data_IF_522233971580
#
_entry.id   IF_522233971580
#
_cell.length_a   1.000
_cell.length_b   1.000
_cell.length_c   1.000
_cell.angle_alpha   90.00
_cell.angle_beta   90.00
_cell.angle_gamma   90.00
#
_symmetry.space_group_name_H-M   'P 1'
#
loop_
_entity.id
_entity.type
_entity.pdbx_description
1 polymer ?
#
# COMPACT_ATOMS: atom_id res chain seq x y z
N UNK A 1 37.07 33.84 3.55
CA UNK A 1 35.92 33.29 2.58
C UNK A 1 35.59 32.01 2.56
N UNK A 2 34.39 31.60 3.53
CA UNK A 2 34.24 30.46 3.83
C UNK A 2 33.51 29.58 2.41
N UNK A 3 34.34 28.50 1.83
CA UNK A 3 33.83 27.46 0.68
C UNK A 3 32.70 26.82 1.55
N UNK A 4 31.77 26.78 1.50
CA UNK A 4 30.61 25.67 1.51
C UNK A 4 30.22 24.55 0.80
N UNK A 5 31.01 23.11 1.66
CA UNK A 5 30.86 22.42 1.01
C UNK A 5 29.80 21.79 0.48
N UNK A 6 29.43 22.00 -0.91
CA UNK A 6 28.31 21.69 -1.02
C UNK A 6 27.97 20.00 -1.37
N UNK A 7 27.03 19.20 -0.01
CA UNK A 7 27.08 18.51 -0.23
C UNK A 7 26.59 17.88 -1.09
N UNK A 8 26.70 16.73 -1.97
CA UNK A 8 26.91 16.21 -3.62
C UNK A 8 25.78 15.26 -2.60
N UNK A 9 24.45 15.47 -2.71
CA UNK A 9 23.61 14.18 -2.03
C UNK A 9 23.41 13.39 -3.85
N UNK A 10 23.19 11.87 -3.60
CA UNK A 10 22.99 11.00 -4.66
C UNK A 10 22.71 12.24 -6.05
N UNK A 11 23.01 11.64 -6.98
CA UNK A 11 22.63 11.82 -8.27
C UNK A 11 21.26 11.31 -8.78
N UNK A 12 20.69 12.29 -9.29
CA UNK A 12 19.18 12.07 -9.04
C UNK A 12 18.63 12.10 -10.61
N UNK A 13 18.12 10.74 -11.29
CA UNK A 13 17.30 10.70 -12.70
C UNK A 13 16.40 12.00 -12.72
N UNK A 14 15.71 12.29 -11.57
CA UNK A 14 14.24 13.08 -11.76
C UNK A 14 15.00 14.56 -10.68
N UNK A 15 15.93 15.65 -11.11
CA UNK A 15 16.68 16.32 -10.64
C UNK A 15 15.17 17.35 -9.82
N UNK A 16 14.21 17.82 -10.22
CA UNK A 16 13.33 18.64 -10.40
C UNK A 16 12.52 18.14 -9.16
N UNK A 17 12.22 16.63 -8.82
CA UNK A 17 11.79 16.00 -7.76
C UNK A 17 12.63 15.75 -6.53
N UNK A 18 13.98 16.95 -6.59
CA UNK A 18 14.86 16.63 -5.14
C UNK A 18 13.62 17.26 -3.99
N UNK A 19 12.91 18.08 -3.99
CA UNK A 19 12.22 18.41 -3.03
C UNK A 19 11.18 17.82 -2.23
N UNK A 20 10.38 16.64 -3.18
CA UNK A 20 9.43 15.51 -2.64
C UNK A 20 10.17 14.94 -2.59
N UNK A 21 11.49 13.97 -3.05
CA UNK A 21 12.11 13.24 -1.95
C UNK A 21 12.61 13.62 -0.58
N UNK A 22 12.81 14.70 -0.41
CA UNK A 22 13.71 15.85 0.56
C UNK A 22 12.09 15.59 1.56
N UNK A 23 10.68 15.82 1.19
CA UNK A 23 9.54 16.02 2.06
C UNK A 23 9.19 14.36 2.57
N UNK A 24 9.63 13.32 1.23
CA UNK A 24 9.13 11.91 1.85
C UNK A 24 10.34 11.30 3.06
N UNK A 25 11.32 11.69 3.13
CA UNK A 25 12.71 11.75 3.83
C UNK A 25 12.29 11.95 5.22
N UNK A 26 12.01 12.48 5.35
CA UNK A 26 11.50 13.89 6.70
C UNK A 26 10.12 12.97 7.19
N UNK A 27 9.04 13.27 6.03
CA UNK A 27 8.07 12.04 6.94
C UNK A 27 8.23 11.01 7.22
N UNK A 28 9.37 10.22 6.88
CA UNK A 28 9.71 8.62 7.39
C UNK A 28 10.11 8.79 8.68
N UNK A 29 10.15 10.01 8.98
CA UNK A 29 11.15 9.25 11.00
C UNK A 29 9.90 9.51 11.68
N UNK A 30 8.75 9.75 11.21
CA UNK A 30 7.70 9.43 12.05
C UNK A 30 7.43 7.44 12.02
N UNK A 31 7.77 7.23 10.93
CA UNK A 31 7.29 5.65 11.01
C UNK A 31 7.73 4.63 11.99
N UNK A 32 8.96 4.62 12.68
CA UNK A 32 8.99 3.87 13.41
C UNK A 32 8.29 4.23 15.00
N UNK A 33 7.65 5.00 15.03
CA UNK A 33 6.37 5.43 15.79
C UNK A 33 5.11 5.25 15.81
N UNK A 34 4.88 4.41 14.49
CA UNK A 34 3.48 3.77 14.15
C UNK A 34 3.51 2.50 15.54
N UNK A 35 1.98 2.69 15.10
CA UNK A 35 1.73 1.16 16.69
C UNK A 35 1.85 0.09 15.65
N UNK A 36 2.06 0.02 14.76
CA UNK A 36 2.07 -1.72 14.20
C UNK A 36 2.47 -1.84 12.52
N UNK A 37 2.25 -2.95 11.89
CA UNK A 37 2.65 -3.00 10.59
C UNK A 37 1.91 -2.73 9.49
N UNK A 38 0.57 -2.39 9.94
CA UNK A 38 -0.89 -2.00 9.08
C UNK A 38 -1.29 -0.29 8.73
N UNK A 39 0.07 0.21 10.06
CA UNK A 39 -0.50 1.70 10.05
C UNK A 39 0.88 1.94 9.26
N UNK A 40 2.10 1.24 9.57
CA UNK A 40 2.83 1.19 8.35
C UNK A 40 3.11 1.23 6.74
N UNK A 41 2.03 0.17 6.25
CA UNK A 41 1.67 -0.19 5.54
C UNK A 41 0.71 0.50 4.38
N UNK A 42 -0.29 1.45 5.18
CA UNK A 42 -1.34 2.11 4.86
C UNK A 42 -0.05 3.21 4.49
N UNK A 43 0.63 3.93 5.60
CA UNK A 43 1.44 4.92 5.39
C UNK A 43 2.16 5.02 3.74
N UNK A 44 3.05 3.87 3.77
CA UNK A 44 3.64 3.68 2.70
C UNK A 44 3.15 3.14 1.36
N UNK A 45 1.62 2.63 1.30
CA UNK A 45 0.92 2.79 0.10
C UNK A 45 0.37 3.87 -0.15
N UNK A 46 -0.08 5.05 1.01
CA UNK A 46 -0.33 6.30 0.34
C UNK A 46 0.43 7.42 -0.07
N UNK A 47 2.18 7.17 0.53
CA UNK A 47 3.27 7.85 -0.54
C UNK A 47 3.56 7.68 -1.91
N UNK A 48 3.30 6.45 -2.05
CA UNK A 48 4.07 5.46 -3.16
C UNK A 48 2.53 6.00 -4.21
N UNK A 49 1.37 5.98 -3.52
CA UNK A 49 0.25 6.07 -4.91
C UNK A 49 0.45 7.42 -5.31
N UNK A 50 0.25 8.06 -4.26
CA UNK A 50 0.87 10.02 -4.26
C UNK A 50 2.11 10.00 -5.86
N UNK A 51 3.39 9.03 -5.47
CA UNK A 51 3.81 9.13 -6.00
C UNK A 51 3.66 8.30 -7.76
N UNK A 52 3.11 7.46 -7.87
CA UNK A 52 2.14 7.06 -8.89
C UNK A 52 1.30 7.52 -9.40
N UNK A 53 0.14 8.58 -8.68
CA UNK A 53 -0.69 9.37 -9.34
C UNK A 53 -0.11 10.32 -9.98
N UNK A 54 1.13 10.78 -9.54
CA UNK A 54 1.93 11.97 -9.76
C UNK A 54 2.71 11.50 -11.55
N UNK A 55 2.50 10.52 -11.38
CA UNK A 55 4.19 10.33 -12.63
C UNK A 55 2.97 9.32 -14.02
N UNK A 56 2.39 9.73 -14.54
CA UNK A 56 1.75 8.89 -15.90
C UNK A 56 2.55 7.74 -16.69
N UNK A 57 3.60 8.02 -17.18
CA UNK A 57 4.18 7.23 -17.75
C UNK A 57 5.40 6.08 -16.90
N UNK A 58 5.25 5.14 -17.46
CA UNK A 58 6.10 3.75 -16.85
C UNK A 58 7.40 4.05 -16.35
N UNK A 59 8.18 4.42 -17.57
CA UNK A 59 9.53 5.27 -17.29
C UNK A 59 9.69 5.46 -16.11
N UNK A 60 8.94 6.93 -16.07
CA UNK A 60 9.02 8.27 -14.80
C UNK A 60 8.97 7.45 -13.33
N UNK A 61 7.48 6.59 -13.74
CA UNK A 61 7.58 5.93 -12.36
C UNK A 61 8.85 5.09 -11.80
N UNK A 62 9.60 4.45 -12.65
CA UNK A 62 10.37 3.83 -12.27
C UNK A 62 11.61 4.57 -12.11
N UNK A 63 11.95 5.55 -12.59
CA UNK A 63 12.89 6.99 -12.49
C UNK A 63 12.68 7.13 -10.98
N UNK A 64 11.33 7.57 -10.75
CA UNK A 64 11.28 8.51 -9.34
C UNK A 64 11.36 7.07 -8.46
N UNK A 65 10.97 6.06 -8.43
CA UNK A 65 10.96 5.22 -7.58
C UNK A 65 12.01 4.77 -7.06
N UNK A 66 13.41 4.91 -8.03
CA UNK A 66 14.84 4.41 -8.35
C UNK A 66 14.96 5.98 -7.33
N UNK A 67 15.40 6.79 -7.58
CA UNK A 67 15.60 8.24 -7.11
C UNK A 67 15.25 7.74 -5.42
N UNK A 68 13.72 7.28 -4.95
CA UNK A 68 13.47 7.98 -3.65
C UNK A 68 14.06 6.71 -2.52
N UNK A 69 14.34 5.67 -3.67
CA UNK A 69 15.25 4.59 -2.74
C UNK A 69 16.58 4.74 -2.46
N UNK A 70 17.29 5.48 -3.61
CA UNK A 70 18.61 6.24 -3.37
C UNK A 70 18.79 7.02 -2.20
N UNK A 71 17.35 8.13 -2.34
CA UNK A 71 17.78 9.26 -1.32
C UNK A 71 17.15 8.90 0.18
N UNK A 72 16.36 8.03 -0.05
CA UNK A 72 15.93 7.16 1.76
C UNK A 72 17.17 6.11 2.14
N UNK A 73 17.84 5.63 1.61
CA UNK A 73 19.29 4.66 1.22
C UNK A 73 20.19 6.48 2.18
N UNK A 74 20.68 7.02 1.49
CA UNK A 74 21.55 8.09 2.17
C UNK A 74 21.35 8.93 3.22
N UNK A 75 20.11 9.12 3.13
CA UNK A 75 19.42 9.63 4.75
C UNK A 75 19.79 8.80 6.05
N UNK A 76 20.01 7.39 5.67
CA UNK A 76 20.10 6.47 6.94
C UNK A 76 19.36 6.57 8.06
N UNK A 77 18.58 7.03 8.34
CA UNK A 77 17.66 7.15 9.49
C UNK A 77 16.61 6.20 9.92
N UNK A 78 16.34 5.93 11.02
CA UNK A 78 15.39 5.30 11.52
C UNK A 78 14.11 4.62 10.22
N UNK A 79 13.80 6.11 10.10
CA UNK A 79 12.37 6.49 9.57
C UNK A 79 12.53 6.05 7.91
N UNK A 80 13.77 6.27 7.48
CA UNK A 80 14.08 5.73 5.79
C UNK A 80 14.44 3.86 5.67
N UNK A 81 15.01 3.87 7.02
CA UNK A 81 15.22 2.26 6.67
C UNK A 81 14.10 1.65 6.57
N UNK A 82 12.67 1.66 7.77
CA UNK A 82 11.32 1.75 7.67
C UNK A 82 10.67 1.56 6.49
N UNK A 83 11.08 2.83 6.10
CA UNK A 83 10.47 3.33 4.78
C UNK A 83 10.89 2.14 3.81
N UNK A 84 12.29 2.16 3.50
CA UNK A 84 12.68 1.05 2.45
C UNK A 84 11.97 -0.30 2.47
N UNK A 85 11.76 -0.51 3.65
CA UNK A 85 10.96 -1.84 4.05
C UNK A 85 9.99 -2.21 3.66
N UNK A 86 9.17 -0.86 4.14
CA UNK A 86 7.69 -1.22 3.76
C UNK A 86 7.33 -1.40 1.92
N UNK A 87 8.33 -0.07 1.15
CA UNK A 87 8.76 -0.66 0.03
C UNK A 87 9.33 -1.87 -0.57
N UNK A 88 10.27 -2.75 0.04
CA UNK A 88 10.61 -4.08 0.42
C UNK A 88 9.28 -4.90 -0.13
N UNK A 89 8.45 -4.98 1.05
CA UNK A 89 7.24 -5.93 1.37
C UNK A 89 6.01 -5.34 0.38
N UNK A 90 5.70 -4.15 0.46
CA UNK A 90 4.26 -3.46 -0.29
C UNK A 90 4.37 -3.19 -1.92
N UNK A 91 5.58 -2.08 -1.96
CA UNK A 91 5.79 -1.62 -3.10
C UNK A 91 5.56 -2.81 -4.44
N UNK A 92 6.08 -1.60 -5.56
CA UNK A 92 6.20 -1.65 -7.29
C UNK A 92 7.23 -2.97 -7.02
N UNK A 93 7.00 -4.35 -8.35
CA UNK A 93 7.67 -5.33 -8.42
C UNK A 93 9.26 -5.07 -8.64
N UNK A 94 9.03 -3.58 -9.39
CA UNK A 94 10.30 -3.27 -9.48
C UNK A 94 11.42 -2.65 -8.61
N UNK A 95 10.74 -2.30 -7.51
CA UNK A 95 11.29 -1.36 -6.31
C UNK A 95 11.66 -2.18 -5.41
N UNK A 96 10.96 -3.81 -5.15
CA UNK A 96 11.37 -4.33 -3.93
C UNK A 96 12.22 -4.87 -3.73
N UNK A 97 13.36 -5.23 -4.94
CA UNK A 97 14.16 -6.48 -4.40
C UNK A 97 15.81 -4.72 -4.05
N UNK A 98 15.38 -3.92 -4.88
CA UNK A 98 16.50 -2.66 -4.50
C UNK A 98 16.31 -1.77 -3.43
N UNK A 99 14.67 -1.88 -2.88
CA UNK A 99 14.51 -1.05 -1.90
C UNK A 99 15.14 -2.06 -0.28
N UNK A 100 14.82 -3.38 -0.59
CA UNK A 100 15.31 -4.70 0.56
C UNK A 100 16.33 -4.80 0.78
N UNK A 101 17.32 -4.51 -0.39
CA UNK A 101 18.97 -4.19 -0.23
C UNK A 101 19.28 -3.09 -0.01
N UNK A 102 18.36 -2.07 0.37
CA UNK A 102 19.16 -0.96 0.48
C UNK A 102 19.00 -1.02 2.24
N UNK A 103 17.84 -0.95 2.84
CA UNK A 103 17.36 -1.35 3.95
C UNK A 103 18.27 -2.87 4.62
N UNK A 104 18.97 -3.55 3.42
CA UNK A 104 19.98 -4.69 4.58
C UNK A 104 21.04 -3.70 4.59
N UNK A 105 21.48 -2.93 4.09
CA UNK A 105 22.93 -1.89 4.03
C UNK A 105 22.65 -0.99 4.98
N UNK A 106 21.35 -0.59 5.52
CA UNK A 106 21.76 -0.21 6.82
C UNK A 106 21.49 -0.43 8.30
N UNK A 107 22.25 -1.61 8.14
CA UNK A 107 23.09 -2.97 9.64
C UNK A 107 22.93 -2.17 10.55
N UNK A 108 23.23 -1.16 11.05
CA UNK A 108 23.42 -0.09 12.06
C UNK A 108 22.39 0.44 12.32
N UNK A 109 21.41 1.06 11.77
CA UNK A 109 20.50 1.39 12.05
C UNK A 109 19.34 1.00 12.77
N UNK A 110 18.36 1.20 13.52
CA UNK A 110 18.05 0.45 14.67
C UNK A 110 16.35 0.59 13.73
N UNK A 111 16.10 -1.06 14.19
CA UNK A 111 14.81 -1.43 13.49
C UNK A 111 13.30 -1.33 14.43
N UNK A 112 12.33 -1.14 13.21
CA UNK A 112 11.00 -0.83 13.66
C UNK A 112 10.69 -1.91 14.42
N UNK A 113 9.77 -2.28 15.75
CA UNK A 113 9.39 -3.46 16.63
C UNK A 113 8.41 -4.03 15.54
N UNK A 114 7.68 -3.44 14.37
CA UNK A 114 6.97 -4.05 13.52
C UNK A 114 7.99 -4.76 12.43
N UNK A 115 8.91 -4.20 12.21
CA UNK A 115 9.61 -4.29 10.49
C UNK A 115 9.48 -5.51 9.79
N UNK A 116 9.55 -6.47 10.58
CA UNK A 116 9.88 -7.99 10.23
C UNK A 116 8.19 -8.26 10.08
N UNK A 117 7.33 -7.86 10.38
CA UNK A 117 6.02 -8.10 10.13
C UNK A 117 5.12 -7.66 8.53
N UNK A 118 5.86 -6.96 8.01
CA UNK A 118 5.78 -6.10 7.02
C UNK A 118 4.93 -6.88 5.84
N UNK A 119 4.04 -6.84 5.21
CA UNK A 119 3.68 -8.22 3.92
C UNK A 119 3.33 -9.18 4.74
N UNK A 120 3.81 -9.32 5.92
CA UNK A 120 3.59 -11.62 6.17
C UNK A 120 1.89 -11.37 6.70
N UNK A 121 0.98 -11.19 5.69
CA UNK A 121 -0.40 -11.42 6.03
C UNK A 121 -0.84 -12.52 5.46
N UNK A 122 -2.01 -13.58 6.27
CA UNK A 122 -2.64 -14.86 5.88
C UNK A 122 -3.81 -13.90 5.20
N UNK A 123 -4.47 -14.24 3.82
CA UNK A 123 -5.99 -13.87 3.68
C UNK A 123 -6.84 -14.96 4.40
N UNK A 124 -8.22 -14.20 4.72
CA UNK A 124 -9.00 -15.45 5.28
C UNK A 124 -10.15 -14.84 4.42
N UNK A 125 -11.65 -14.99 5.28
CA UNK A 125 -13.02 -15.32 4.19
C UNK A 125 -12.89 -13.75 3.18
N UNK A 126 -13.28 -14.12 1.80
CA UNK A 126 -13.94 -12.98 0.94
C UNK A 126 -15.16 -12.54 0.85
N UNK A 127 -16.08 -11.34 0.76
CA UNK A 127 -17.15 -11.65 0.67
C UNK A 127 -17.30 -10.95 -0.68
N UNK A 128 -18.64 -11.40 -1.41
CA UNK A 128 -19.42 -10.29 -2.18
C UNK A 128 -20.31 -9.20 -1.44
N UNK A 129 -20.45 -8.02 -1.76
CA UNK A 129 -21.41 -6.94 -1.06
C UNK A 129 -22.09 -6.28 -2.41
N UNK A 130 -23.17 -6.37 -2.61
CA UNK A 130 -24.35 -5.47 -3.57
C UNK A 130 -25.32 -4.91 -3.10
N UNK A 131 -25.11 -3.25 -3.11
CA UNK A 131 -25.98 -2.62 -2.45
C UNK A 131 -26.96 -2.35 -3.18
N UNK A 132 -27.38 -2.62 -4.82
CA UNK A 132 -28.17 -2.62 -5.44
C UNK A 132 -27.78 -3.32 -7.31
N UNK A 133 -28.82 -3.02 -8.30
CA UNK A 133 -28.53 -3.55 -9.69
C UNK A 133 -27.66 -2.67 -10.56
N UNK A 134 -27.41 -1.41 -9.52
CA UNK A 134 -27.17 -0.27 -11.03
C UNK A 134 -25.44 0.02 -9.79
N UNK A 135 -25.32 -0.34 -9.00
CA UNK A 135 -24.00 -0.14 -7.79
C UNK A 135 -22.78 -0.17 -7.84
N UNK A 136 -22.91 -1.57 -8.28
CA UNK A 136 -21.92 -2.64 -8.70
C UNK A 136 -21.45 -3.72 -7.50
N UNK A 137 -20.09 -4.13 -7.25
CA UNK A 137 -19.75 -4.73 -6.79
C UNK A 137 -18.98 -4.38 -5.59
N UNK A 138 -19.11 -4.66 -4.58
CA UNK A 138 -17.94 -4.63 -3.44
C UNK A 138 -17.47 -5.88 -3.02
N UNK A 139 -16.05 -6.04 -3.20
CA UNK A 139 -15.09 -7.35 -3.11
C UNK A 139 -14.58 -6.65 -1.84
N UNK A 140 -14.85 -7.61 -0.86
CA UNK A 140 -14.11 -7.83 0.48
C UNK A 140 -13.28 -8.94 1.13
N UNK A 141 -12.08 -8.96 1.19
CA UNK A 141 -10.85 -9.75 1.64
C UNK A 141 -9.93 -9.31 2.79
N UNK A 142 -10.39 -10.30 3.83
CA UNK A 142 -9.85 -10.03 4.88
C UNK A 142 -8.65 -10.48 5.09
N UNK A 143 -7.86 -10.34 5.85
CA UNK A 143 -6.13 -10.22 6.12
C UNK A 143 -5.87 -10.61 7.40
N UNK A 144 -5.13 -10.78 8.16
CA UNK A 144 -4.10 -11.26 9.27
C UNK A 144 -2.94 -11.38 9.31
N UNK A 145 -2.22 -10.75 10.32
CA UNK A 145 -1.01 -10.74 10.69
C UNK A 145 -0.95 -11.65 11.63
N UNK A 146 0.42 -12.55 11.16
CA UNK A 146 0.73 -13.86 11.97
C UNK A 146 0.78 -13.61 13.33
N UNK A 147 0.17 -14.30 14.60
CA UNK A 147 0.05 -13.76 15.88
C UNK A 147 0.11 -12.72 16.24
N UNK A 148 -0.83 -12.25 15.33
CA UNK A 148 -1.42 -10.53 16.47
C UNK A 148 -3.10 -11.05 16.33
N UNK A 149 -3.55 -12.47 16.55
CA UNK A 149 -4.75 -12.21 17.21
C UNK A 149 -5.84 -11.66 16.36
N UNK A 150 -7.01 -10.49 16.97
CA UNK A 150 -7.73 -9.94 16.27
C UNK A 150 -7.26 -8.54 16.14
N UNK A 151 -6.21 -8.10 17.07
CA UNK A 151 -5.69 -6.64 16.18
C UNK A 151 -4.73 -6.44 15.39
N UNK A 152 -4.47 -7.42 14.42
CA UNK A 152 -4.14 -7.84 13.31
C UNK A 152 -4.79 -8.23 12.02
N UNK A 153 -5.95 -7.63 12.03
CA UNK A 153 -7.40 -8.17 11.26
C UNK A 153 -7.80 -6.85 10.79
N UNK A 154 -7.61 -6.53 9.24
CA UNK A 154 -8.10 -5.71 8.04
C UNK A 154 -8.31 -6.17 7.16
N UNK A 155 -9.17 -5.46 6.38
CA UNK A 155 -9.77 -6.46 5.05
C UNK A 155 -9.49 -5.07 3.82
N UNK A 156 -8.99 -5.62 2.59
CA UNK A 156 -9.29 -4.90 1.45
C UNK A 156 -10.73 -4.77 0.84
N UNK A 157 -11.17 -3.89 0.75
CA UNK A 157 -12.56 -3.40 0.16
C UNK A 157 -12.35 -2.90 -1.35
N UNK A 158 -12.82 -3.22 -2.26
CA UNK A 158 -12.59 -2.46 -3.78
C UNK A 158 -14.11 -2.71 -4.03
N UNK A 159 -14.72 -1.86 -4.36
CA UNK A 159 -15.99 -1.53 -5.53
C UNK A 159 -15.70 -1.08 -6.77
N UNK A 160 -16.28 -2.09 -7.43
CA UNK A 160 -15.95 -1.99 -8.88
C UNK A 160 -17.50 -1.61 -9.49
N UNK A 161 -17.50 -0.35 -10.40
CA UNK A 161 -18.57 0.02 -11.62
C UNK A 161 -18.72 -1.49 -12.28
N UNK A 162 -19.94 -1.12 -12.65
CA UNK A 162 -20.19 -1.63 -14.56
C UNK A 162 -19.23 -1.58 -15.20
N UNK A 163 -18.65 -2.99 -15.74
CA UNK A 163 -17.39 -3.01 -16.84
C UNK A 163 -16.19 -3.48 -15.62
N UNK A 164 -16.54 -3.77 -14.24
CA UNK A 164 -15.26 -3.97 -13.38
C UNK A 164 -14.50 -2.87 -13.15
N UNK A 165 -14.68 -1.62 -13.81
CA UNK A 165 -13.89 -0.81 -13.48
C UNK A 165 -13.93 -0.30 -11.72
N UNK A 166 -12.59 -0.28 -11.31
CA UNK A 166 -12.38 0.43 -9.88
C UNK A 166 -13.09 1.58 -9.77
N UNK A 167 -13.74 1.90 -8.57
CA UNK A 167 -14.04 3.12 -8.35
C UNK A 167 -14.57 3.53 -7.00
N UNK A 168 -13.48 2.48 -6.57
CA UNK A 168 -13.35 2.53 -4.91
C UNK A 168 -12.03 1.69 -4.08
N UNK A 169 -11.24 2.33 -3.41
CA UNK A 169 -10.27 0.87 -3.08
C UNK A 169 -9.49 1.85 -1.50
N UNK A 170 -10.17 0.35 -0.35
CA UNK A 170 -10.10 0.84 0.86
C UNK A 170 -9.24 -0.29 1.31
N UNK A 171 -8.20 -0.25 2.43
CA UNK A 171 -7.87 -0.59 3.98
C UNK A 171 -9.08 -0.46 4.96
N UNK A 172 -9.52 -1.75 5.31
CA UNK A 172 -10.28 -1.53 6.82
C UNK A 172 -9.63 -1.74 7.66
N UNK A 173 -9.76 -1.42 8.84
CA UNK A 173 -9.00 -1.30 9.84
C UNK A 173 -9.69 -2.37 11.08
N UNK A 174 -11.14 -1.59 10.90
CA UNK A 174 -12.07 -2.19 11.30
C UNK A 174 -12.92 -3.13 11.29
N UNK A 175 -12.50 -4.63 11.04
CA UNK A 175 -13.42 -5.41 10.32
C UNK A 175 -14.73 -6.24 10.78
N UNK A 176 -14.54 -6.33 12.17
CA UNK A 176 -15.79 -6.52 12.86
C UNK A 176 -17.05 -5.06 12.45
N UNK A 177 -16.58 -4.01 12.33
CA UNK A 177 -17.45 -2.95 12.31
C UNK A 177 -17.83 -2.76 11.34
N UNK A 178 -17.12 -3.05 10.32
CA UNK A 178 -17.50 -3.06 8.66
C UNK A 178 -18.56 -4.17 8.79
N UNK A 179 -18.34 -5.49 9.14
CA UNK A 179 -19.30 -6.47 9.07
C UNK A 179 -20.85 -6.04 9.49
N UNK A 180 -20.61 -5.23 10.93
CA UNK A 180 -21.45 -5.29 11.65
C UNK A 180 -22.63 -4.01 10.90
N UNK A 181 -22.01 -3.49 10.10
CA UNK A 181 -22.71 -2.19 9.21
C UNK A 181 -23.80 -2.73 8.20
N UNK A 182 -22.53 -3.96 7.30
CA UNK A 182 -22.69 -4.53 6.50
C UNK A 182 -24.19 -5.55 6.79
N UNK A 183 -24.43 -6.35 7.68
CA UNK A 183 -25.45 -6.66 8.22
C UNK A 183 -26.66 -6.06 8.71
N UNK A 184 -26.62 -4.56 8.95
CA UNK A 184 -27.53 -3.60 9.62
C UNK A 184 -27.85 -3.14 7.95
N UNK A 185 -27.37 -3.14 7.07
CA UNK A 185 -27.89 -2.55 5.48
C UNK A 185 -28.28 -4.10 4.69
N UNK A 186 -28.41 -5.48 4.86
CA UNK A 186 -28.74 -6.63 4.62
C UNK A 186 -30.12 -6.41 5.44
N UNK A 187 -30.57 -6.46 6.60
CA UNK A 187 -31.41 -6.05 7.51
C UNK A 187 -32.57 -4.81 7.62
N UNK A 188 -31.72 -3.99 6.42
CA UNK A 188 -32.92 -3.13 5.95
C UNK A 188 -33.26 -2.76 4.60
N UNK A 189 -33.05 -4.12 3.78
CA UNK A 189 -32.91 -5.02 2.25
C UNK A 189 -32.01 -3.81 1.62
N UNK A 190 -30.86 -3.64 2.34
CA UNK A 190 -30.25 -2.39 1.66
C UNK A 190 -29.00 -2.86 0.56
N UNK A 191 -28.44 -4.16 0.83
CA UNK A 191 -27.57 -4.78 0.51
C UNK A 191 -27.68 -6.59 0.50
N UNK A 192 -26.79 -7.08 -0.48
CA UNK A 192 -26.56 -9.08 -0.22
C UNK A 192 -25.51 -8.85 -0.05
N UNK A 193 -24.93 -9.23 1.03
CA UNK A 193 -23.56 -10.44 1.50
C UNK A 193 -23.55 -11.50 0.98
N UNK A 194 -22.75 -11.96 0.29
CA UNK A 194 -22.52 -13.34 0.15
C UNK A 194 -21.16 -13.83 -0.08
N UNK A 195 -20.66 -15.02 0.98
CA UNK A 195 -18.76 -15.54 1.05
C UNK A 195 -18.74 -15.82 -0.83
N UNK A 196 -17.78 -15.43 -0.79
CA UNK A 196 -17.40 -15.58 -2.16
C UNK A 196 -15.93 -15.96 -2.69
N UNK A 197 -15.69 -16.84 -3.59
CA UNK A 197 -14.91 -18.35 -3.43
C UNK A 197 -13.30 -17.18 -3.54
N UNK A 198 -12.51 -17.38 -2.48
CA UNK A 198 -11.07 -16.31 -2.85
C UNK A 198 -10.35 -16.78 -3.83
N UNK A 199 -10.57 -17.66 -4.55
CA UNK A 199 -9.48 -17.81 -5.72
C UNK A 199 -10.26 -17.00 -7.12
N UNK A 200 -11.38 -16.92 -7.29
CA UNK A 200 -12.14 -15.77 -8.14
C UNK A 200 -12.17 -14.70 -7.49
N UNK A 201 -12.16 -13.91 -6.15
CA UNK A 201 -11.64 -12.77 -6.11
C UNK A 201 -10.38 -12.23 -6.10
N UNK A 202 -9.73 -13.11 -6.23
CA UNK A 202 -7.83 -12.83 -6.06
C UNK A 202 -8.02 -12.74 -7.63
N UNK A 203 -8.54 -13.54 -8.74
CA UNK A 203 -8.34 -13.42 -10.31
C UNK A 203 -8.60 -11.99 -10.52
N UNK A 204 -9.58 -11.87 -10.17
CA UNK A 204 -10.33 -10.36 -10.33
C UNK A 204 -9.65 -9.19 -9.47
N UNK A 205 -9.39 -9.20 -9.00
CA UNK A 205 -8.96 -7.97 -8.00
C UNK A 205 -7.22 -7.88 -8.89
N UNK A 206 -6.69 -8.96 -8.75
CA UNK A 206 -5.67 -8.85 -10.12
C UNK A 206 -5.70 -8.28 -11.31
N UNK A 207 -6.79 -8.89 -11.30
CA UNK A 207 -7.20 -8.13 -13.21
C UNK A 207 -7.46 -6.46 -12.85
N UNK A 208 -8.07 -6.13 -11.87
CA UNK A 208 -9.02 -4.78 -12.49
C UNK A 208 -7.77 -3.54 -11.67
N UNK A 209 -6.92 -4.09 -10.32
CA UNK A 209 -5.80 -3.61 -9.54
C UNK A 209 -4.98 -3.06 -10.75
N UNK A 210 -4.61 -4.29 -11.54
CA UNK A 210 -2.88 -4.27 -12.52
C UNK A 210 -3.69 -3.94 -13.86
N UNK A 211 -4.88 -2.70 -14.14
CA UNK A 211 -5.02 -2.51 -15.23
C UNK A 211 -4.62 -1.07 -15.88
N UNK A 212 -5.01 -1.25 -17.39
CA UNK A 212 -3.60 0.06 -18.14
C UNK A 212 -4.77 1.04 -18.24
N UNK A 213 -6.12 1.25 -17.71
CA UNK A 213 -6.72 2.25 -17.45
C UNK A 213 -6.28 3.17 -16.53
N UNK A 214 -6.96 4.27 -16.60
CA UNK A 214 -6.51 5.44 -15.65
C UNK A 214 -7.51 4.99 -13.86
N UNK A 215 -7.02 4.92 -12.93
CA UNK A 215 -8.16 4.32 -11.37
C UNK A 215 -8.38 5.85 -11.28
N UNK A 216 -9.41 6.63 -10.27
CA UNK A 216 -9.91 7.43 -9.54
C UNK A 216 -9.03 7.62 -9.17
N UNK A 217 -8.66 9.20 -8.68
CA UNK A 217 -7.51 9.67 -7.84
C UNK A 217 -7.53 8.73 -6.24
N UNK A 218 -9.03 8.96 -6.08
CA UNK A 218 -9.40 8.37 -4.24
C UNK A 218 -8.67 6.99 -4.26
N UNK A 219 -8.51 6.00 -5.60
CA UNK A 219 -7.98 5.02 -5.28
C UNK A 219 -6.48 4.73 -4.78
N UNK A 220 -5.74 5.59 -5.53
CA UNK A 220 -3.98 5.37 -5.19
C UNK A 220 -3.49 5.31 -3.98
N UNK A 221 -3.65 6.52 -2.87
CA UNK A 221 -3.84 6.17 -1.67
C UNK A 221 -2.78 4.36 -1.41
N UNK A 222 -4.35 3.62 -1.80
CA UNK A 222 -4.31 2.27 -0.99
C UNK A 222 -3.86 1.37 -1.74
N UNK A 223 -3.30 1.92 -3.20
CA UNK A 223 -3.34 1.06 -4.44
C UNK A 223 -1.79 0.27 -4.10
N UNK A 224 -0.97 0.65 -4.00
CA UNK A 224 0.48 -0.35 -3.81
C UNK A 224 -0.28 -1.26 -2.85
N UNK A 225 -0.61 -1.26 -1.47
CA UNK A 225 -1.19 -2.31 -0.59
C UNK A 225 -2.70 -3.29 -1.21
N UNK A 226 -3.27 -2.58 -1.88
CA UNK A 226 -4.16 -3.43 -2.28
C UNK A 226 -3.41 -4.57 -3.57
N UNK A 227 -2.82 -3.84 -4.31
CA UNK A 227 -1.73 -4.84 -5.42
C UNK A 227 -1.26 -5.88 -4.53
N UNK A 228 -0.70 -5.99 -3.66
CA UNK A 228 0.21 -6.75 -2.49
C UNK A 228 -1.14 -7.22 -2.28
N UNK A 229 -2.14 -7.27 -1.52
CA UNK A 229 -3.36 -8.21 -0.73
C UNK A 229 -4.17 -8.97 -1.68
N UNK A 230 -4.06 -7.96 -2.99
CA UNK A 230 -4.45 -9.21 -3.93
C UNK A 230 -3.94 -10.02 -4.76
N UNK A 231 -2.53 -10.32 -4.66
CA UNK A 231 -1.02 -11.07 -4.85
C UNK A 231 -1.06 -12.61 -4.21
N UNK A 232 -1.58 -12.02 -2.59
CA UNK A 232 -1.63 -13.20 -1.52
C UNK A 232 -3.19 -14.05 -1.19
N UNK A 233 -4.01 -13.80 -2.74
CA UNK A 233 -5.15 -14.62 -2.81
C UNK A 233 -4.48 -15.59 -3.49
N UNK A 234 -5.15 -16.90 -3.52
CA UNK A 234 -5.33 -18.03 -4.17
C UNK A 234 -5.51 -17.26 -5.64
#
# INVERSE_FOLDING_TARGET
>A
MSTSRSSTGPELMLPGLRDVYAAYVREADGLPALPGPLQAEVWASAQLGALEAAAPHVQGRRAALGDLIGCLRAAATPGARAFLRAIAAIGPVEGRKAAGRAAGGLGDVPAAPWEQSLGRVVPGQAWLIQEGPLDGDRLVCEFRYKGAGTAGMHALAVRLSYGDAPAEVVIVGDVPALMGAARQAMQAELCVVQPYDAAAVGARLRTVLNGTEPLPEACYPALPLARHRASLLP
#
